data_IF_409970831250
#
_entry.id   IF_409970831250
#
_cell.length_a   1.000
_cell.length_b   1.000
_cell.length_c   1.000
_cell.angle_alpha   90.00
_cell.angle_beta   90.00
_cell.angle_gamma   90.00
#
_symmetry.space_group_name_H-M   'P 1'
#
loop_
_entity.id
_entity.type
_entity.pdbx_description
1 polymer ?
#
# COMPACT_ATOMS: atom_id res chain seq x y z
N UNK A 1 -18.85 -15.25 -29.59
CA UNK A 1 -18.23 -15.71 -28.26
C UNK A 1 -18.20 -14.15 -27.48
N UNK A 2 -19.25 -14.39 -26.19
CA UNK A 2 -19.18 -13.03 -25.50
C UNK A 2 -17.90 -13.36 -25.04
N UNK A 3 -17.38 -12.02 -24.52
CA UNK A 3 -15.95 -11.93 -24.14
C UNK A 3 -16.23 -12.17 -22.64
N UNK A 4 -15.91 -12.65 -21.81
CA UNK A 4 -15.70 -13.01 -20.23
C UNK A 4 -14.74 -11.86 -19.79
N UNK A 5 -15.60 -11.15 -18.65
CA UNK A 5 -14.75 -9.77 -18.01
C UNK A 5 -13.42 -10.38 -17.56
N UNK A 6 -12.37 -9.98 -17.73
CA UNK A 6 -11.14 -10.34 -17.03
C UNK A 6 -10.34 -8.51 -16.48
N UNK A 7 -10.15 -8.96 -14.84
CA UNK A 7 -9.68 -8.26 -14.21
C UNK A 7 -7.70 -8.23 -14.10
N UNK A 8 -6.85 -6.84 -14.54
CA UNK A 8 -5.73 -6.92 -14.06
C UNK A 8 -4.89 -6.93 -13.20
N UNK A 9 -4.08 -8.40 -13.04
CA UNK A 9 -3.46 -7.83 -11.47
C UNK A 9 -3.17 -6.71 -11.09
N UNK A 10 -2.97 -6.10 -9.26
CA UNK A 10 -2.45 -5.14 -9.06
C UNK A 10 -0.80 -5.36 -8.51
N UNK A 11 0.41 -4.74 -8.13
CA UNK A 11 1.59 -5.18 -7.50
C UNK A 11 1.51 -4.03 -6.59
N UNK A 12 2.49 -4.90 -5.27
CA UNK A 12 2.68 -4.45 -3.98
C UNK A 12 4.35 -3.83 -4.26
N UNK A 13 4.30 -2.63 -4.19
CA UNK A 13 5.79 -1.95 -3.70
C UNK A 13 6.11 -1.66 -2.40
N UNK A 14 6.59 -2.48 -1.44
CA UNK A 14 6.92 -2.09 0.24
C UNK A 14 8.16 -1.56 -0.07
N UNK A 15 8.07 -0.40 1.17
CA UNK A 15 9.81 0.34 1.17
C UNK A 15 10.49 -0.69 1.53
N UNK A 16 11.75 -0.53 1.63
CA UNK A 16 12.90 -1.00 2.86
C UNK A 16 12.41 -0.46 3.69
N UNK A 17 12.17 0.86 3.84
CA UNK A 17 12.10 1.91 5.41
C UNK A 17 11.24 0.68 6.28
N UNK A 18 9.95 0.55 5.51
CA UNK A 18 8.62 -0.62 5.95
C UNK A 18 9.33 -1.59 6.68
N UNK A 19 10.10 -2.31 6.64
CA UNK A 19 10.66 -3.41 7.26
C UNK A 19 11.52 -3.03 8.35
N UNK A 20 12.38 -2.02 8.37
CA UNK A 20 13.02 -1.74 9.31
C UNK A 20 12.48 -0.96 10.46
N UNK A 21 11.29 -0.39 10.20
CA UNK A 21 10.05 -0.06 11.23
C UNK A 21 9.50 -0.67 11.95
N UNK A 22 8.94 -2.10 11.39
CA UNK A 22 8.00 -2.47 11.47
C UNK A 22 9.04 -4.00 12.44
N UNK A 23 10.40 -4.19 11.94
CA UNK A 23 11.43 -4.65 12.83
C UNK A 23 11.36 -4.45 14.42
N UNK A 24 11.72 -3.33 14.46
CA UNK A 24 12.01 -2.09 15.70
C UNK A 24 10.66 -2.13 16.47
N UNK A 25 9.63 -1.96 15.57
CA UNK A 25 8.17 -1.72 16.44
C UNK A 25 7.83 -3.32 17.17
N UNK A 26 7.69 -4.44 16.29
CA UNK A 26 7.91 -5.59 16.78
C UNK A 26 8.79 -6.28 17.89
N UNK A 27 9.61 -5.64 17.99
CA UNK A 27 10.35 -6.08 18.98
C UNK A 27 10.31 -5.23 20.19
N UNK A 28 10.09 -3.76 19.79
CA UNK A 28 10.09 -2.51 21.44
C UNK A 28 8.73 -2.32 21.59
N UNK A 29 7.77 -2.29 20.83
CA UNK A 29 6.63 -1.71 21.31
C UNK A 29 5.23 -2.89 20.96
N UNK A 30 5.48 -3.90 20.27
CA UNK A 30 4.60 -4.78 20.54
C UNK A 30 4.96 -6.37 21.30
N UNK A 31 6.42 -6.45 21.80
CA UNK A 31 6.92 -7.53 22.36
C UNK A 31 6.46 -8.89 21.94
N UNK A 32 6.95 -8.90 20.71
CA UNK A 32 6.55 -9.94 19.45
C UNK A 32 5.76 -10.38 19.66
N UNK A 33 4.42 -10.17 19.96
CA UNK A 33 3.00 -10.49 19.42
C UNK A 33 2.63 -10.72 17.87
N UNK A 34 2.15 -11.85 17.95
CA UNK A 34 2.01 -12.44 16.76
C UNK A 34 0.08 -11.89 16.38
N UNK A 35 -0.53 -11.05 16.98
CA UNK A 35 -1.94 -10.93 16.84
C UNK A 35 -2.00 -9.73 15.41
N UNK A 36 -2.76 -10.03 14.40
CA UNK A 36 -3.21 -8.93 13.87
C UNK A 36 -3.31 -7.42 13.62
N UNK A 37 -1.87 -7.02 12.98
CA UNK A 37 -1.82 -5.99 13.14
C UNK A 37 -2.77 -4.97 11.17
N UNK A 38 -3.21 -4.08 11.67
CA UNK A 38 -3.99 -3.48 10.54
C UNK A 38 -2.99 -2.42 10.18
N UNK A 39 -2.75 -2.34 9.13
CA UNK A 39 -1.91 -1.13 8.38
C UNK A 39 -2.65 -0.62 7.47
N UNK A 40 -2.22 0.68 6.68
CA UNK A 40 -2.71 1.24 6.13
C UNK A 40 -1.91 1.55 4.61
N UNK A 41 -2.24 1.64 3.45
CA UNK A 41 -1.38 1.66 2.52
C UNK A 41 -1.94 2.70 0.97
N UNK A 42 -1.16 3.55 0.19
CA UNK A 42 -1.90 4.41 -0.71
C UNK A 42 -1.38 3.36 -2.19
N UNK A 43 -2.14 4.11 -2.81
CA UNK A 43 -2.03 3.40 -4.65
C UNK A 43 -2.08 3.77 -5.38
N UNK A 44 -0.95 4.30 -6.40
CA UNK A 44 -1.37 4.62 -7.32
C UNK A 44 -2.05 4.10 -8.67
N UNK A 45 -3.22 4.75 -9.44
CA UNK A 45 -3.36 4.38 -10.63
C UNK A 45 -2.96 4.28 -11.33
N UNK A 46 -2.95 2.69 -12.06
CA UNK A 46 -1.52 2.57 -13.36
C UNK A 46 -2.26 3.79 -14.42
N UNK A 47 -0.73 4.71 -14.47
CA UNK A 47 -0.68 5.50 -15.35
C UNK A 47 -0.06 5.21 -16.74
N UNK A 48 -0.55 4.82 -17.94
CA UNK A 48 -0.03 4.48 -19.67
C UNK A 48 0.93 3.42 -19.20
N UNK A 49 0.48 2.07 -19.42
CA UNK A 49 1.31 0.78 -19.59
C UNK A 49 2.02 0.12 -18.33
N UNK A 50 1.43 1.17 -17.62
CA UNK A 50 2.14 0.84 -15.78
C UNK A 50 0.27 0.22 -15.39
N UNK A 51 0.71 -1.46 -14.50
CA UNK A 51 -0.09 -1.70 -13.71
C UNK A 51 -0.07 -0.81 -12.60
N UNK A 52 -1.36 -0.75 -11.72
CA UNK A 52 -1.67 -0.54 -10.47
C UNK A 52 -0.97 -0.94 -9.20
N UNK A 53 -0.22 0.01 -8.47
CA UNK A 53 0.73 -0.55 -7.55
C UNK A 53 0.09 0.41 -6.39
N UNK A 54 -0.16 -0.52 -4.98
CA UNK A 54 0.06 -0.70 -3.77
C UNK A 54 0.94 -0.47 -3.57
N UNK A 55 1.62 0.70 -2.36
CA UNK A 55 2.61 1.32 -2.22
C UNK A 55 2.12 1.26 -0.58
N UNK A 56 3.54 0.12 -0.08
CA UNK A 56 3.58 0.00 1.95
C UNK A 56 5.07 0.87 2.26
N UNK A 57 4.78 1.88 2.83
CA UNK A 57 6.09 2.67 3.45
C UNK A 57 5.79 2.42 4.96
N UNK A 58 6.69 3.05 5.99
CA UNK A 58 7.36 3.33 7.29
C UNK A 58 5.77 4.07 7.78
N UNK A 59 4.79 4.87 7.03
CA UNK A 59 4.11 6.09 7.87
C UNK A 59 2.83 4.92 7.33
N UNK A 60 2.69 3.71 6.98
CA UNK A 60 2.12 2.87 6.93
C UNK A 60 1.46 2.09 8.32
N UNK A 61 2.32 2.16 8.90
CA UNK A 61 2.20 1.57 10.52
C UNK A 61 1.75 2.15 11.32
N UNK A 62 1.58 3.64 11.05
CA UNK A 62 1.58 4.30 12.35
C UNK A 62 -0.33 4.87 12.61
N UNK A 63 -0.85 4.33 11.60
CA UNK A 63 -2.41 4.70 12.04
C UNK A 63 -2.98 5.72 11.27
N UNK A 64 -2.17 6.85 10.67
CA UNK A 64 -2.28 7.70 10.44
C UNK A 64 -3.17 8.25 8.92
N UNK A 65 -3.74 9.48 8.89
CA UNK A 65 -4.10 9.80 7.90
C UNK A 65 -3.02 9.94 7.06
N UNK A 66 -2.57 9.46 5.86
CA UNK A 66 -1.41 9.90 4.85
C UNK A 66 -1.91 10.94 4.40
N UNK A 67 -0.74 11.96 4.77
CA UNK A 67 -0.76 13.67 4.02
C UNK A 67 -1.82 13.70 2.43
N UNK A 68 -2.11 14.61 2.50
CA UNK A 68 -3.38 15.06 1.34
C UNK A 68 -2.45 15.22 0.10
N UNK A 69 -0.89 15.03 0.26
CA UNK A 69 -0.13 14.62 -1.19
C UNK A 69 0.21 13.61 -1.55
N UNK A 70 -0.32 12.57 -1.08
CA UNK A 70 0.17 11.00 -1.29
C UNK A 70 -1.16 10.74 -2.02
N UNK A 71 -2.29 11.29 -1.79
CA UNK A 71 -3.62 10.76 -2.18
C UNK A 71 -3.51 11.30 -3.96
N UNK A 72 -2.62 10.10 -4.86
CA UNK A 72 -2.91 10.78 -6.29
C UNK A 72 -4.48 10.74 -6.80
N UNK A 73 -4.73 11.64 -6.93
CA UNK A 73 -6.51 11.77 -7.48
C UNK A 73 -6.28 11.27 -8.90
N UNK A 74 -7.37 9.94 -8.98
CA UNK A 74 -7.40 9.56 -10.54
C UNK A 74 -7.46 10.46 -11.31
N UNK A 75 -6.83 9.82 -12.43
CA UNK A 75 -6.61 10.22 -13.91
C UNK A 75 -8.42 10.83 -14.20
N UNK A 76 -8.79 11.68 -14.30
CA UNK A 76 -10.10 11.52 -14.87
C UNK A 76 -10.37 10.68 -16.17
N UNK A 77 -11.69 10.11 -15.82
CA UNK A 77 -12.52 9.36 -16.95
C UNK A 77 -13.03 10.17 -17.91
N UNK A 78 -12.22 10.67 -19.03
CA UNK A 78 -12.81 11.01 -20.01
C UNK A 78 -12.28 10.04 -21.11
#
# INVERSE_FOLDING_TARGET
MEGQLRFAPFTSAISVSFWTSLARKKINEWKLDDGDLAIWGYYEAGVQNRSPRLHITEECLEGGQLSSSKYIEPCAYV
#
